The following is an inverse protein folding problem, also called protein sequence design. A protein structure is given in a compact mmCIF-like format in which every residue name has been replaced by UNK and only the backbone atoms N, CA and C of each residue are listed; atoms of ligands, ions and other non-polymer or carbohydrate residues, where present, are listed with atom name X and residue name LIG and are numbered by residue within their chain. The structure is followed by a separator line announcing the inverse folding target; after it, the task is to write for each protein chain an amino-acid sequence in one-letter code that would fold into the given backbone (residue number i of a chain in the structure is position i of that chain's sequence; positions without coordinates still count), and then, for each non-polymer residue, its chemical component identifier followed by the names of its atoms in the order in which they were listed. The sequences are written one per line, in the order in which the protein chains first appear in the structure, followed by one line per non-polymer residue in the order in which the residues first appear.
data_IF_718952325465
#
_entry.id   IF_718952325465
#
_cell.length_a   1.000
_cell.length_b   1.000
_cell.length_c   1.000
_cell.angle_alpha   90.00
_cell.angle_beta   90.00
_cell.angle_gamma   90.00
#
_symmetry.space_group_name_H-M   'P 1'
#
loop_
_entity.id
_entity.type
_entity.pdbx_description
1 polymer ?
#
# COMPACT_ATOMS: atom_id res chain seq x y z
N UNK A 1 -9.64 65.02 -56.30
CA UNK A 1 -8.13 64.71 -56.26
C UNK A 1 -7.69 63.54 -55.35
N UNK A 2 -8.49 62.54 -55.29
CA UNK A 2 -7.88 61.50 -54.11
C UNK A 2 -7.81 59.96 -54.69
N UNK A 3 -7.58 60.02 -55.89
CA UNK A 3 -7.08 58.59 -57.17
C UNK A 3 -5.81 58.37 -57.40
N UNK A 4 -5.03 59.37 -57.45
CA UNK A 4 -3.73 59.23 -57.97
C UNK A 4 -2.80 59.17 -57.49
N UNK A 5 -2.81 58.36 -55.86
CA UNK A 5 -1.72 58.34 -55.05
C UNK A 5 -1.73 56.70 -54.48
N UNK A 6 -2.44 56.15 -55.10
CA UNK A 6 -2.56 54.45 -54.63
C UNK A 6 -2.14 53.75 -55.42
N UNK A 7 -1.79 54.19 -57.05
CA UNK A 7 -1.58 53.39 -57.90
C UNK A 7 0.44 53.00 -57.25
N UNK A 8 1.41 54.32 -57.22
CA UNK A 8 2.75 53.74 -56.90
C UNK A 8 2.69 52.68 -55.63
N UNK A 9 1.99 53.09 -54.73
CA UNK A 9 1.98 51.93 -53.68
C UNK A 9 1.69 50.16 -54.08
N UNK A 10 0.48 50.13 -54.74
CA UNK A 10 0.14 48.94 -55.32
C UNK A 10 1.42 48.42 -56.43
N UNK A 11 1.94 49.10 -57.22
CA UNK A 11 3.29 48.72 -58.26
C UNK A 11 4.21 48.77 -57.20
N UNK A 12 4.82 48.89 -56.64
CA UNK A 12 6.38 48.95 -55.21
C UNK A 12 5.78 47.54 -55.04
N UNK A 13 4.51 47.26 -54.85
CA UNK A 13 3.59 46.01 -53.76
C UNK A 13 3.71 44.72 -54.83
N UNK A 14 3.65 44.69 -56.18
CA UNK A 14 3.23 44.02 -56.95
C UNK A 14 4.95 43.24 -58.03
N UNK A 15 5.89 44.44 -57.36
CA UNK A 15 7.35 44.59 -57.80
C UNK A 15 8.34 43.84 -56.55
N UNK A 16 7.47 43.86 -55.43
CA UNK A 16 8.54 43.09 -54.51
C UNK A 16 7.86 42.14 -54.65
N UNK A 17 6.10 41.49 -54.78
CA UNK A 17 6.24 40.17 -54.72
C UNK A 17 6.52 39.69 -55.95
N UNK A 18 6.87 40.07 -57.11
CA UNK A 18 7.82 39.69 -57.76
C UNK A 18 9.11 39.05 -57.55
N UNK A 19 9.78 39.69 -57.26
CA UNK A 19 10.63 39.64 -56.59
C UNK A 19 11.48 38.53 -55.47
N UNK A 20 9.81 38.55 -55.21
CA UNK A 20 9.90 37.39 -53.77
C UNK A 20 9.30 36.29 -54.15
N UNK A 21 8.91 36.14 -55.33
CA UNK A 21 7.64 35.15 -55.65
C UNK A 21 8.08 33.68 -55.46
N UNK A 22 9.21 33.12 -54.74
CA UNK A 22 9.81 31.80 -54.68
C UNK A 22 9.00 31.88 -52.67
N UNK A 23 9.18 32.81 -52.29
CA UNK A 23 9.14 33.21 -50.77
C UNK A 23 7.79 33.29 -50.54
N UNK A 24 6.84 33.73 -51.27
CA UNK A 24 5.37 33.55 -51.50
C UNK A 24 5.04 32.42 -51.69
N UNK A 25 5.42 31.70 -52.59
CA UNK A 25 4.57 30.85 -53.00
C UNK A 25 5.17 29.94 -51.88
N UNK A 26 6.03 30.05 -51.21
CA UNK A 26 6.93 28.72 -50.22
C UNK A 26 5.81 28.78 -49.26
N UNK A 27 5.73 30.14 -48.60
CA UNK A 27 4.61 30.46 -47.91
C UNK A 27 2.99 30.48 -47.98
N UNK A 28 2.42 30.32 -48.98
CA UNK A 28 1.20 29.86 -49.51
C UNK A 28 1.45 28.22 -49.55
N UNK A 29 2.18 27.34 -49.87
CA UNK A 29 2.58 26.36 -49.45
C UNK A 29 2.02 25.61 -48.32
N UNK A 30 3.01 26.57 -47.38
CA UNK A 30 2.89 25.97 -45.86
C UNK A 30 1.97 26.24 -44.93
N UNK A 31 0.87 27.75 -45.58
CA UNK A 31 -0.50 27.41 -45.40
C UNK A 31 -0.89 26.42 -45.56
N UNK A 32 -1.45 26.07 -46.53
CA UNK A 32 -1.84 24.98 -47.16
C UNK A 32 -1.93 23.60 -46.34
N UNK A 33 -0.42 23.10 -46.51
CA UNK A 33 -0.28 22.56 -45.06
C UNK A 33 -0.38 22.38 -43.87
N UNK A 34 -0.34 23.74 -43.48
CA UNK A 34 -0.90 23.72 -42.22
C UNK A 34 -2.45 23.31 -41.69
N UNK A 35 -3.11 23.97 -42.93
CA UNK A 35 -4.78 23.52 -43.24
C UNK A 35 -5.00 21.93 -43.35
N UNK A 36 -4.08 21.08 -44.20
CA UNK A 36 -4.11 20.15 -44.12
C UNK A 36 -3.64 18.88 -43.00
N UNK A 37 -2.93 19.89 -41.85
CA UNK A 37 -2.71 19.42 -40.69
C UNK A 37 -3.80 19.29 -39.94
N UNK A 38 -4.33 20.27 -39.74
CA UNK A 38 -5.02 20.39 -39.15
C UNK A 38 -6.32 19.82 -38.91
N UNK A 39 -6.96 19.14 -40.34
CA UNK A 39 -7.94 18.46 -40.88
C UNK A 39 -7.53 17.17 -40.81
N UNK A 40 -6.45 16.32 -40.99
CA UNK A 40 -5.88 15.15 -40.63
C UNK A 40 -6.00 15.11 -39.07
N UNK A 41 -5.27 15.93 -38.10
CA UNK A 41 -5.21 16.22 -37.07
C UNK A 41 -7.02 15.83 -36.33
N UNK A 42 -7.60 16.71 -36.82
CA UNK A 42 -9.21 16.36 -36.35
C UNK A 42 -10.09 15.24 -36.89
N UNK A 43 -9.11 14.38 -37.90
CA UNK A 43 -9.78 13.46 -38.45
C UNK A 43 -9.14 12.10 -37.45
N UNK A 44 -8.50 12.52 -37.07
CA UNK A 44 -6.97 11.63 -36.09
C UNK A 44 -7.81 11.41 -34.87
N UNK A 45 -8.33 13.07 -34.24
CA UNK A 45 -9.31 13.04 -32.42
C UNK A 45 -9.73 12.36 -33.33
N UNK A 46 -11.05 12.57 -33.78
CA UNK A 46 -12.52 11.90 -34.14
C UNK A 46 -12.12 10.21 -34.23
N UNK A 47 -11.46 9.70 -34.77
CA UNK A 47 -11.08 8.29 -34.77
C UNK A 47 -10.43 7.97 -33.38
N UNK A 48 -9.68 8.49 -33.03
CA UNK A 48 -9.49 7.64 -31.46
C UNK A 48 -10.30 8.19 -30.00
N UNK A 49 -10.84 9.26 -30.42
CA UNK A 49 -12.11 9.48 -29.43
C UNK A 49 -12.87 8.12 -29.84
N UNK A 50 -13.35 8.21 -30.69
CA UNK A 50 -15.10 7.28 -31.27
C UNK A 50 -14.36 5.49 -31.10
N UNK A 51 -13.01 5.45 -31.25
CA UNK A 51 -12.80 4.03 -30.94
C UNK A 51 -13.03 4.13 -29.43
N UNK A 52 -12.36 4.92 -28.68
CA UNK A 52 -12.18 5.00 -27.05
C UNK A 52 -13.48 4.91 -26.65
N UNK A 53 -14.46 5.71 -27.10
CA UNK A 53 -15.73 5.76 -27.35
C UNK A 53 -16.70 3.98 -26.84
N UNK A 54 -16.44 3.92 -27.78
CA UNK A 54 -16.78 2.00 -28.22
C UNK A 54 -16.31 0.87 -27.56
N UNK A 55 -14.69 1.32 -27.28
CA UNK A 55 -14.05 0.00 -26.23
C UNK A 55 -14.81 0.34 -24.61
N UNK A 56 -14.82 1.70 -24.10
CA UNK A 56 -15.34 1.89 -22.71
C UNK A 56 -16.69 1.62 -22.74
N UNK A 57 -17.63 1.74 -23.63
CA UNK A 57 -18.95 1.22 -23.24
C UNK A 57 -19.27 -0.16 -23.97
N UNK A 58 -18.61 -1.07 -24.47
CA UNK A 58 -18.26 -2.22 -24.37
C UNK A 58 -18.23 -2.85 -23.25
N UNK A 59 -17.51 -2.42 -22.57
CA UNK A 59 -17.34 -2.67 -20.64
C UNK A 59 -17.79 -2.26 -19.52
N UNK A 60 -18.81 -1.46 -20.28
CA UNK A 60 -20.13 -0.72 -19.31
C UNK A 60 -19.52 -0.06 -18.24
N UNK A 61 -18.57 0.76 -18.56
CA UNK A 61 -17.54 1.99 -17.88
C UNK A 61 -18.77 3.17 -17.66
N UNK A 62 -19.09 3.69 -17.13
CA UNK A 62 -19.81 4.73 -16.94
C UNK A 62 -20.07 5.95 -17.70
N UNK A 63 -20.95 6.33 -17.66
CA UNK A 63 -21.03 7.63 -19.03
C UNK A 63 -20.12 8.81 -18.96
N UNK A 64 -20.38 9.37 -17.27
CA UNK A 64 -19.39 10.39 -17.30
C UNK A 64 -18.03 10.23 -17.60
N UNK A 65 -17.85 9.01 -17.00
CA UNK A 65 -15.93 8.34 -17.09
C UNK A 65 -16.03 8.47 -18.82
N UNK A 66 -16.83 8.03 -19.38
CA UNK A 66 -16.31 7.82 -21.13
C UNK A 66 -16.44 9.20 -21.39
N UNK A 67 -17.15 10.31 -21.39
CA UNK A 67 -17.04 11.54 -21.70
C UNK A 67 -16.01 12.23 -21.47
N UNK A 68 -15.36 12.02 -20.62
CA UNK A 68 -14.43 12.47 -19.17
C UNK A 68 -13.02 12.10 -20.72
N UNK A 69 -12.86 11.05 -20.63
CA UNK A 69 -11.71 10.71 -21.37
C UNK A 69 -11.79 10.59 -22.64
N UNK A 70 -12.91 10.70 -23.53
CA UNK A 70 -12.53 11.08 -24.73
C UNK A 70 -13.08 12.35 -25.09
N UNK A 71 -13.39 13.39 -24.34
CA UNK A 71 -12.84 14.95 -24.55
C UNK A 71 -12.00 15.12 -24.20
N UNK A 72 -10.82 14.02 -23.21
CA UNK A 72 -9.24 14.70 -22.98
C UNK A 72 -8.71 13.84 -23.92
N UNK A 73 -8.83 12.95 -24.86
CA UNK A 73 -8.40 12.52 -26.17
C UNK A 73 -8.22 13.33 -27.40
N UNK A 74 -9.25 14.06 -27.47
CA UNK A 74 -9.75 14.73 -28.10
C UNK A 74 -9.14 16.06 -28.33
N UNK A 75 -9.26 16.93 -27.19
CA UNK A 75 -8.32 17.97 -26.88
C UNK A 75 -7.20 17.97 -27.00
N UNK A 76 -6.17 16.79 -26.39
CA UNK A 76 -4.90 16.52 -26.84
C UNK A 76 -4.59 16.69 -27.96
N UNK A 77 -4.85 15.57 -28.67
CA UNK A 77 -5.04 15.24 -29.84
C UNK A 77 -5.06 16.58 -31.10
N UNK A 78 -5.92 17.51 -30.69
CA UNK A 78 -5.86 18.90 -31.62
C UNK A 78 -5.33 19.77 -30.89
N UNK A 79 -4.50 19.75 -29.81
CA UNK A 79 -3.33 20.70 -29.09
C UNK A 79 -2.66 20.30 -29.68
N UNK A 80 -1.90 18.71 -30.02
CA UNK A 80 -0.65 18.54 -30.49
C UNK A 80 -0.66 18.86 -32.03
N UNK A 81 -1.91 18.98 -33.03
CA UNK A 81 -2.08 19.40 -34.15
C UNK A 81 -2.03 21.17 -34.29
N UNK A 82 -2.51 21.45 -33.55
CA UNK A 82 -2.35 23.48 -33.51
C UNK A 82 -0.87 23.49 -33.58
N UNK A 83 -0.14 23.02 -32.53
CA UNK A 83 1.20 23.22 -32.06
C UNK A 83 1.90 22.74 -33.55
N UNK A 84 1.51 21.60 -34.41
CA UNK A 84 2.53 21.05 -35.56
C UNK A 84 1.94 22.36 -36.77
N UNK A 85 0.82 22.56 -36.83
CA UNK A 85 0.49 23.17 -37.67
C UNK A 85 1.11 24.63 -37.59
N UNK A 86 1.09 25.56 -36.76
CA UNK A 86 1.63 26.37 -36.44
C UNK A 86 3.26 26.72 -36.66
N UNK A 87 3.89 25.54 -36.03
CA UNK A 87 5.17 25.18 -36.49
C UNK A 87 5.44 25.21 -38.08
N UNK A 88 4.04 24.63 -38.87
CA UNK A 88 4.57 24.68 -40.04
C UNK A 88 4.07 25.98 -41.18
N UNK A 89 3.76 27.03 -40.67
CA UNK A 89 3.62 28.67 -41.08
C UNK A 89 4.52 29.37 -40.42
N UNK A 90 5.32 28.87 -39.79
CA UNK A 90 6.55 29.33 -39.53
C UNK A 90 6.51 30.07 -38.35
N UNK A 91 5.69 29.80 -37.06
CA UNK A 91 5.67 30.55 -35.63
C UNK A 91 6.45 29.17 -34.27
N UNK A 92 7.53 30.51 -34.11
CA UNK A 92 8.41 29.79 -33.41
C UNK A 92 7.24 29.10 -32.36
N UNK A 93 7.16 27.52 -32.05
CA UNK A 93 6.31 26.86 -31.35
C UNK A 93 6.98 26.19 -29.63
N UNK A 94 8.25 26.43 -29.61
CA UNK A 94 9.00 26.10 -28.96
C UNK A 94 8.74 26.87 -27.85
N UNK A 95 8.37 27.52 -27.06
CA UNK A 95 7.48 28.71 -26.13
C UNK A 95 6.63 27.96 -25.81
N UNK A 96 5.53 27.43 -26.86
CA UNK A 96 3.98 26.88 -26.63
C UNK A 96 4.89 25.46 -25.95
N UNK A 97 5.16 24.32 -26.64
CA UNK A 97 5.45 23.40 -26.33
C UNK A 97 6.63 23.37 -24.91
N UNK A 98 7.46 24.41 -24.77
CA UNK A 98 8.03 24.55 -22.89
C UNK A 98 6.65 24.53 -21.63
N UNK A 99 5.81 25.13 -22.21
CA UNK A 99 4.75 25.58 -21.24
C UNK A 99 3.67 24.66 -21.29
N UNK A 100 3.32 23.97 -22.50
CA UNK A 100 2.67 22.46 -22.52
C UNK A 100 3.49 21.43 -21.69
N UNK A 101 4.91 21.43 -21.77
CA UNK A 101 5.58 20.41 -20.93
C UNK A 101 5.64 20.54 -19.42
N UNK A 102 5.94 22.03 -19.04
CA UNK A 102 5.04 22.64 -17.75
C UNK A 102 4.01 22.09 -17.21
N UNK A 103 3.43 22.27 -17.63
CA UNK A 103 1.71 21.97 -17.34
C UNK A 103 1.69 20.36 -17.12
N UNK A 104 2.06 19.66 -18.37
CA UNK A 104 2.42 18.07 -18.02
C UNK A 104 3.26 17.72 -16.87
N UNK A 105 3.87 18.49 -16.73
CA UNK A 105 4.88 17.82 -15.63
C UNK A 105 4.00 18.07 -14.33
N UNK A 106 3.47 19.40 -14.09
CA UNK A 106 2.70 19.94 -13.01
C UNK A 106 1.76 18.74 -12.79
N UNK A 107 0.61 18.62 -14.09
CA UNK A 107 -0.32 17.39 -14.02
C UNK A 107 0.48 16.16 -13.46
N UNK A 108 1.69 15.43 -13.79
CA UNK A 108 1.86 14.36 -13.61
C UNK A 108 2.61 14.26 -12.06
N UNK A 109 2.89 15.33 -11.34
CA UNK A 109 3.74 15.40 -10.21
C UNK A 109 1.64 15.21 -9.16
N UNK A 110 0.94 15.77 -9.62
CA UNK A 110 -0.60 16.06 -8.89
C UNK A 110 -1.17 14.51 -8.92
N UNK A 111 -0.67 13.69 -10.24
CA UNK A 111 -1.41 12.56 -10.58
C UNK A 111 -0.17 11.46 -9.78
N UNK A 112 0.98 11.61 -9.39
CA UNK A 112 1.89 10.69 -8.99
C UNK A 112 1.82 9.84 -8.23
N UNK A 113 0.41 10.55 -6.99
CA UNK A 113 -0.01 9.45 -5.80
C UNK A 113 -0.99 8.50 -6.53
N UNK A 114 -2.01 8.55 -7.50
CA UNK A 114 -2.67 7.88 -8.45
C UNK A 114 -1.99 6.77 -9.07
N UNK A 115 -0.90 7.21 -9.93
CA UNK A 115 -0.17 6.61 -10.79
C UNK A 115 0.63 5.39 -10.05
N UNK A 116 1.58 5.99 -8.44
CA UNK A 116 2.07 4.82 -7.89
C UNK A 116 0.93 3.74 -7.34
N UNK A 117 -0.21 4.27 -7.00
CA UNK A 117 -0.78 3.06 -6.51
C UNK A 117 -1.50 1.99 -7.55
N UNK A 118 -1.46 2.33 -8.99
CA UNK A 118 -1.85 2.03 -10.09
C UNK A 118 -0.94 1.29 -10.22
N UNK A 119 0.45 1.04 -10.07
CA UNK A 119 1.72 0.52 -10.80
C UNK A 119 1.87 -1.01 -9.25
N UNK A 120 1.70 -0.72 -8.29
CA UNK A 120 1.74 -1.02 -6.38
C UNK A 120 0.26 -2.31 -7.21
N UNK A 121 -0.61 -1.81 -7.76
CA UNK A 121 -1.83 -2.77 -7.85
C UNK A 121 -1.61 -3.92 -8.97
N UNK A 122 -0.75 -3.73 -10.21
CA UNK A 122 -0.49 -3.95 -11.08
C UNK A 122 0.91 -5.02 -10.73
N UNK A 123 2.07 -4.99 -9.56
CA UNK A 123 3.01 -5.74 -8.79
C UNK A 123 1.94 -6.34 -7.73
N UNK A 124 0.82 -6.21 -7.34
CA UNK A 124 0.05 -7.01 -6.44
C UNK A 124 -0.16 -8.36 -7.26
N UNK A 125 -0.92 -7.96 -8.09
CA UNK A 125 -1.69 -8.94 -9.07
C UNK A 125 -0.90 -9.68 -9.44
N UNK A 126 0.24 -9.80 -9.94
CA UNK A 126 1.56 -10.13 -10.80
C UNK A 126 2.39 -11.21 -9.77
N UNK A 127 2.90 -10.67 -8.92
CA UNK A 127 3.57 -11.08 -7.71
C UNK A 127 2.85 -12.13 -6.45
N UNK A 128 1.50 -11.73 -6.77
CA UNK A 128 0.55 -12.13 -5.81
C UNK A 128 1.37 -12.61 -4.09
N UNK A 129 1.72 -11.54 -3.99
CA UNK A 129 1.92 -11.66 -2.32
C UNK A 129 1.32 -12.19 -1.29
N UNK A 130 0.05 -12.16 -1.86
CA UNK A 130 -1.15 -12.83 -1.03
C UNK A 130 -2.27 -13.00 -1.92
N UNK A 131 -3.60 -13.73 -1.90
CA UNK A 131 -4.94 -14.02 -2.79
C UNK A 131 -6.13 -13.39 -1.83
N UNK A 132 -7.20 -13.19 -2.39
CA UNK A 132 -8.44 -13.13 -2.00
C UNK A 132 -8.74 -14.27 -1.01
N UNK A 133 -9.45 -13.99 0.24
CA UNK A 133 -9.58 -15.15 0.80
C UNK A 133 -8.23 -15.54 2.30
N UNK A 134 -7.21 -15.12 1.71
CA UNK A 134 -5.88 -15.12 2.53
C UNK A 134 -5.67 -13.96 4.05
N UNK A 135 -5.77 -15.11 5.17
CA UNK A 135 -5.54 -13.82 6.13
C UNK A 135 -4.32 -13.23 5.91
N UNK A 136 -4.20 -11.97 5.91
CA UNK A 136 -2.23 -11.35 5.86
C UNK A 136 -2.93 -9.67 7.39
N UNK A 137 -1.58 -9.77 7.52
CA UNK A 137 -1.49 -8.09 8.37
C UNK A 137 -0.33 -7.38 6.93
N UNK A 138 -1.00 -6.26 6.90
CA UNK A 138 -0.35 -5.18 6.51
C UNK A 138 0.25 -3.84 7.53
N UNK A 139 1.18 -3.65 7.91
CA UNK A 139 1.31 -2.71 8.96
C UNK A 139 0.82 -3.20 10.45
N UNK A 140 -0.40 -2.22 10.62
CA UNK A 140 -0.85 -2.53 12.08
C UNK A 140 -2.20 -3.33 11.79
N UNK A 141 -2.75 -2.97 10.90
CA UNK A 141 -4.26 -3.85 10.08
C UNK A 141 -3.54 -5.50 9.89
N UNK A 142 -4.57 -6.07 10.94
CA UNK A 142 -4.87 -7.36 10.23
C UNK A 142 -5.78 -7.62 9.65
N UNK A 143 -6.22 -8.72 8.91
CA UNK A 143 -8.03 -9.20 8.26
C UNK A 143 -7.58 -9.98 6.56
N UNK A 144 -8.90 -10.65 6.34
CA UNK A 144 -8.83 -11.55 5.65
C UNK A 144 -9.20 -10.79 4.31
N UNK A 145 -7.93 -11.14 2.89
CA UNK A 145 -8.00 -9.69 1.86
C UNK A 145 -9.74 -10.27 1.46
N UNK A 146 -10.17 -9.29 0.96
CA UNK A 146 -11.88 -9.73 0.39
C UNK A 146 -11.21 -9.47 -1.15
N UNK A 147 -10.98 -8.18 -1.63
CA UNK A 147 -10.61 -7.85 -3.02
C UNK A 147 -9.25 -6.74 -2.82
N UNK A 148 -8.59 -7.29 -4.03
CA UNK A 148 -7.61 -6.50 -4.59
C UNK A 148 -8.46 -5.73 -6.07
N UNK A 149 -8.16 -4.23 -6.02
CA UNK A 149 -8.62 -3.34 -6.67
C UNK A 149 -7.89 -2.56 -7.65
N UNK A 150 -7.79 -1.85 -8.45
CA UNK A 150 -6.55 -1.03 -9.42
C UNK A 150 -5.91 -0.44 -8.35
N UNK A 151 -6.30 0.37 -7.51
CA UNK A 151 -5.46 1.33 -6.76
C UNK A 151 -5.39 1.08 -5.40
N UNK A 152 -6.63 0.10 -4.60
CA UNK A 152 -6.75 -0.16 -3.59
C UNK A 152 -6.79 -1.96 -3.07
N UNK A 153 -6.83 -1.88 -2.16
CA UNK A 153 -7.06 -3.84 -1.51
C UNK A 153 -7.83 -3.64 -0.58
N UNK A 154 -8.99 -4.29 -0.91
CA UNK A 154 -10.45 -4.21 0.87
C UNK A 154 -9.58 -5.62 1.48
N UNK A 155 -9.66 -5.37 2.94
CA UNK A 155 -9.39 -5.94 4.04
C UNK A 155 -10.52 -6.29 4.95
N UNK A 156 -11.00 -7.67 5.24
CA UNK A 156 -12.28 -7.49 6.44
C UNK A 156 -11.44 -7.71 7.45
N UNK A 157 -11.71 -7.44 8.75
CA UNK A 157 -11.76 -7.98 9.61
C UNK A 157 -12.01 -9.00 10.33
N UNK A 158 -11.34 -9.37 11.35
CA UNK A 158 -11.96 -10.18 12.67
C UNK A 158 -13.11 -9.84 13.25
N UNK A 159 -13.32 -8.45 13.47
CA UNK A 159 -14.61 -7.89 14.13
C UNK A 159 -15.41 -7.13 12.94
N UNK A 160 -15.39 -7.65 11.61
CA UNK A 160 -15.99 -7.19 10.23
C UNK A 160 -16.05 -5.84 9.80
N UNK A 161 -14.80 -5.06 10.26
CA UNK A 161 -14.92 -4.10 9.68
C UNK A 161 -13.95 -4.02 8.26
N UNK A 162 -14.60 -3.34 7.49
CA UNK A 162 -14.05 -3.21 6.12
C UNK A 162 -13.01 -2.29 6.15
N UNK A 163 -11.65 -2.48 5.84
CA UNK A 163 -10.42 -1.70 5.73
C UNK A 163 -9.93 -1.68 3.94
N UNK A 164 -9.60 -0.38 3.55
CA UNK A 164 -9.53 0.33 2.55
C UNK A 164 -8.35 0.89 2.50
N UNK A 165 -7.05 -0.02 1.86
CA UNK A 165 -5.95 0.19 1.95
C UNK A 165 -5.12 0.79 0.57
N UNK A 166 -4.66 1.86 0.34
CA UNK A 166 -4.48 2.06 -1.18
C UNK A 166 -2.54 1.21 -1.27
N UNK A 167 -2.90 0.43 -2.60
CA UNK A 167 -1.85 -0.55 -3.32
C UNK A 167 -0.53 -0.08 -2.56
N UNK A 168 0.07 1.35 -3.10
CA UNK A 168 1.01 1.83 -3.27
C UNK A 168 1.79 1.85 -1.61
N UNK A 169 1.07 1.86 -0.67
CA UNK A 169 1.24 1.66 0.89
C UNK A 169 1.31 0.08 1.47
N UNK A 170 0.59 -0.51 0.69
CA UNK A 170 0.93 -2.36 0.86
C UNK A 170 2.07 -2.66 0.40
N UNK A 171 2.46 -2.32 -0.80
CA UNK A 171 3.73 -2.67 -1.26
C UNK A 171 4.72 -1.98 -0.55
N UNK A 172 4.80 -0.30 0.04
CA UNK A 172 6.09 0.09 0.84
C UNK A 172 5.89 -0.49 2.15
N UNK A 173 4.91 -1.49 2.95
CA UNK A 173 5.05 -1.61 3.98
C UNK A 173 5.61 -3.48 3.95
N UNK A 174 5.42 -3.98 5.21
CA UNK A 174 5.95 -5.41 5.35
C UNK A 174 4.12 -5.96 5.19
N UNK A 175 4.25 -7.22 4.66
CA UNK A 175 3.35 -8.24 4.40
C UNK A 175 3.24 -9.35 5.20
N UNK A 176 2.96 -9.57 6.11
CA UNK A 176 2.93 -11.34 6.97
C UNK A 176 1.39 -11.82 6.16
N UNK A 177 1.58 -12.99 6.09
CA UNK A 177 0.56 -13.58 5.42
C UNK A 177 0.34 -14.84 6.24
N UNK A 178 -0.63 -15.02 6.90
CA UNK A 178 -0.79 -16.17 7.74
C UNK A 178 -1.16 -17.38 7.15
N UNK A 179 -1.99 -17.33 6.28
CA UNK A 179 -2.85 -18.12 5.39
C UNK A 179 -1.54 -18.93 4.33
N UNK A 180 -0.86 -19.05 3.93
CA UNK A 180 0.32 -19.15 2.74
C UNK A 180 0.70 -20.53 2.96
N UNK A 181 1.01 -20.71 4.35
CA UNK A 181 1.42 -22.27 5.02
C UNK A 181 0.53 -22.62 5.61
N UNK A 182 0.49 -24.17 5.21
CA UNK A 182 -0.64 -24.78 6.10
C UNK A 182 -0.31 -25.26 6.63
N UNK A 183 1.14 -25.00 8.12
CA UNK A 183 0.86 -25.31 9.53
C UNK A 183 1.52 -23.53 9.99
N UNK A 184 1.41 -23.45 11.36
CA UNK A 184 1.85 -22.74 11.99
C UNK A 184 2.42 -23.33 12.97
N UNK A 185 3.37 -22.18 13.84
CA UNK A 185 3.95 -22.68 15.37
C UNK A 185 2.90 -22.13 16.06
N UNK A 186 2.45 -22.38 17.45
CA UNK A 186 2.25 -21.94 18.39
C UNK A 186 3.58 -21.75 20.08
N UNK A 187 3.57 -20.95 20.39
CA UNK A 187 4.44 -20.28 21.20
C UNK A 187 3.71 -19.97 22.20
N UNK A 188 3.66 -20.61 23.68
CA UNK A 188 3.45 -20.28 24.67
C UNK A 188 4.75 -19.85 25.63
N UNK A 189 4.50 -19.33 26.49
CA UNK A 189 5.16 -18.46 27.84
C UNK A 189 4.37 -19.36 28.81
N UNK A 190 5.19 -20.46 29.73
CA UNK A 190 4.12 -20.99 31.16
C UNK A 190 5.38 -20.63 31.78
N UNK A 191 4.88 -19.40 32.76
CA UNK A 191 5.21 -19.40 34.30
C UNK A 191 4.96 -20.30 35.32
N UNK A 192 5.85 -20.83 36.02
CA UNK A 192 6.01 -22.07 36.90
C UNK A 192 6.38 -21.31 38.75
N UNK A 193 6.23 -21.50 39.84
CA UNK A 193 6.98 -21.35 40.85
C UNK A 193 7.88 -21.90 41.26
N UNK A 194 9.14 -21.53 41.47
CA UNK A 194 10.59 -21.89 41.69
C UNK A 194 10.74 -23.01 42.37
N UNK A 195 9.56 -23.39 42.92
CA UNK A 195 9.99 -24.62 44.14
C UNK A 195 9.66 -25.97 42.97
N UNK A 196 8.50 -25.44 42.06
CA UNK A 196 8.56 -26.70 41.27
C UNK A 196 9.97 -27.18 40.14
N UNK A 197 9.70 -28.52 40.55
CA UNK A 197 10.71 -29.14 39.72
C UNK A 197 10.22 -29.35 38.21
N UNK A 198 11.37 -29.07 37.45
CA UNK A 198 11.78 -28.35 36.07
C UNK A 198 10.84 -30.06 35.40
N UNK A 199 11.84 -31.38 36.13
CA UNK A 199 11.25 -32.61 35.26
C UNK A 199 10.12 -32.92 35.49
N UNK A 200 8.99 -32.68 35.92
CA UNK A 200 7.75 -32.82 36.49
C UNK A 200 6.99 -31.80 35.87
N UNK A 201 7.03 -30.53 35.59
CA UNK A 201 6.13 -29.72 34.72
C UNK A 201 6.72 -30.00 33.50
N UNK A 202 7.85 -30.30 32.89
CA UNK A 202 7.82 -31.29 31.38
C UNK A 202 7.27 -31.98 30.94
N UNK A 203 7.03 -33.01 32.09
CA UNK A 203 6.10 -33.92 31.84
C UNK A 203 4.82 -33.84 31.79
N UNK A 204 4.28 -33.01 32.47
CA UNK A 204 2.72 -32.60 32.97
C UNK A 204 2.70 -32.10 31.49
N UNK A 205 3.45 -31.28 30.95
CA UNK A 205 2.93 -30.34 29.42
C UNK A 205 3.08 -31.08 28.24
N UNK A 206 3.88 -32.23 28.09
CA UNK A 206 4.01 -33.00 27.26
C UNK A 206 2.70 -34.36 26.74
N UNK A 207 2.50 -34.54 28.20
CA UNK A 207 1.48 -35.45 28.57
C UNK A 207 0.19 -34.21 27.81
N UNK A 208 0.03 -33.30 27.99
CA UNK A 208 -1.09 -32.71 27.17
C UNK A 208 -1.04 -32.23 26.02
N UNK A 209 0.41 -32.33 25.40
CA UNK A 209 1.05 -32.16 23.91
C UNK A 209 0.98 -33.57 23.41
N UNK A 210 1.04 -34.68 24.18
CA UNK A 210 0.55 -36.03 23.43
C UNK A 210 -0.95 -36.50 23.01
N UNK A 211 -1.64 -36.04 24.03
CA UNK A 211 -3.12 -36.27 23.72
C UNK A 211 -4.02 -35.69 23.12
N UNK A 212 -3.34 -34.10 22.24
CA UNK A 212 -3.57 -33.14 21.82
C UNK A 212 -3.55 -33.87 20.02
N UNK A 213 -4.17 -34.33 19.26
CA UNK A 213 -4.33 -35.25 17.86
C UNK A 213 -3.83 -34.05 16.82
N UNK A 214 -4.00 -32.59 17.15
CA UNK A 214 -3.78 -31.67 16.28
C UNK A 214 -2.44 -31.04 15.81
N UNK A 215 -1.67 -31.43 17.05
CA UNK A 215 -0.44 -31.06 16.85
C UNK A 215 0.31 -32.40 15.93
N UNK A 216 1.57 -31.47 15.12
CA UNK A 216 1.97 -32.20 14.41
C UNK A 216 3.33 -32.35 15.30
N UNK A 217 3.27 -33.62 15.45
CA UNK A 217 4.92 -34.07 16.53
C UNK A 217 5.88 -34.24 15.51
N UNK A 218 5.55 -34.78 14.50
CA UNK A 218 7.20 -34.61 13.38
C UNK A 218 7.25 -33.57 13.21
N UNK A 219 6.54 -32.40 13.42
CA UNK A 219 7.74 -31.01 13.14
C UNK A 219 8.42 -30.57 14.23
N UNK A 220 8.43 -31.68 15.29
CA UNK A 220 8.76 -31.16 16.80
C UNK A 220 8.38 -29.94 17.54
N UNK A 221 8.09 -30.80 19.01
CA UNK A 221 7.82 -30.39 19.84
C UNK A 221 8.92 -30.10 20.99
N UNK A 222 9.01 -28.77 21.10
CA UNK A 222 9.91 -27.62 22.35
C UNK A 222 9.13 -28.08 23.77
N UNK A 223 9.37 -28.41 24.70
CA UNK A 223 9.24 -27.82 26.07
C UNK A 223 10.37 -27.21 26.69
N UNK A 224 10.33 -26.42 26.78
CA UNK A 224 12.44 -26.23 27.58
C UNK A 224 12.07 -24.53 28.54
N UNK A 225 12.77 -24.89 29.73
CA UNK A 225 12.72 -24.24 30.70
C UNK A 225 13.45 -22.72 29.78
N UNK A 226 13.28 -21.46 29.36
CA UNK A 226 13.38 -21.05 28.48
C UNK A 226 14.26 -19.33 29.28
N UNK A 227 13.40 -19.15 30.66
CA UNK A 227 14.16 -18.00 31.47
C UNK A 227 14.15 -18.61 33.06
N UNK A 228 14.80 -17.75 33.69
CA UNK A 228 14.81 -17.71 35.23
C UNK A 228 14.30 -16.10 35.42
N UNK A 229 13.21 -15.82 35.44
CA UNK A 229 12.15 -14.89 35.50
C UNK A 229 11.99 -14.37 36.97
N UNK A 230 11.91 -13.04 37.00
CA UNK A 230 11.67 -12.20 38.43
C UNK A 230 11.13 -12.92 39.42
N UNK A 231 9.55 -13.61 39.17
CA UNK A 231 8.73 -14.35 39.98
C UNK A 231 8.26 -15.92 39.91
N UNK A 232 8.98 -16.46 38.41
CA UNK A 232 8.91 -17.38 37.94
C UNK A 232 9.92 -17.99 37.22
N UNK A 233 9.65 -19.39 36.97
CA UNK A 233 10.74 -20.22 35.89
C UNK A 233 9.70 -20.41 35.00
N UNK A 234 9.89 -19.71 33.57
CA UNK A 234 9.76 -19.47 32.58
C UNK A 234 9.83 -20.56 31.32
N UNK A 235 8.50 -21.58 31.42
CA UNK A 235 8.56 -22.45 30.03
C UNK A 235 8.36 -21.91 29.08
N UNK A 236 9.18 -22.25 27.41
CA UNK A 236 8.94 -22.46 26.20
C UNK A 236 8.42 -23.01 25.67
N UNK A 237 6.80 -23.66 25.64
CA UNK A 237 5.81 -24.17 24.50
C UNK A 237 6.25 -23.93 23.36
N UNK A 238 6.77 -24.85 22.45
CA UNK A 238 6.32 -24.50 20.94
C UNK A 238 5.63 -25.53 20.17
N UNK A 239 4.56 -25.62 19.75
CA UNK A 239 4.15 -26.82 19.12
C UNK A 239 3.38 -26.66 17.52
N UNK A 240 3.43 -27.34 16.61
CA UNK A 240 3.10 -27.18 15.28
C UNK A 240 1.68 -27.74 14.68
N UNK A 241 0.84 -26.84 14.16
CA UNK A 241 -0.68 -27.24 14.43
C UNK A 241 -0.73 -26.74 13.14
N UNK A 242 -2.20 -27.31 11.95
CA UNK A 242 -2.75 -26.81 10.95
C UNK A 242 -3.41 -25.31 11.49
N UNK A 243 -2.91 -24.69 10.08
CA UNK A 243 -3.43 -22.99 10.16
C UNK A 243 -4.54 -23.06 10.71
N UNK A 244 -6.04 -23.89 10.23
CA UNK A 244 -7.41 -23.81 10.70
C UNK A 244 -7.40 -23.95 11.99
N UNK A 245 -6.81 -24.65 12.81
CA UNK A 245 -6.85 -25.23 13.94
C UNK A 245 -5.74 -24.11 15.11
N UNK A 246 -5.19 -23.05 14.59
CA UNK A 246 -4.28 -22.44 15.30
C UNK A 246 -4.82 -21.83 16.62
N UNK A 247 -5.90 -20.72 16.41
CA UNK A 247 -6.24 -20.50 18.05
C UNK A 247 -7.13 -21.40 18.48
N UNK A 248 -8.09 -22.49 18.01
CA UNK A 248 -8.77 -23.21 18.66
C UNK A 248 -7.62 -23.72 19.82
N UNK A 249 -6.87 -24.84 18.60
CA UNK A 249 -5.49 -25.47 19.69
C UNK A 249 -4.86 -24.35 20.52
N UNK A 250 -4.66 -23.09 20.74
CA UNK A 250 -4.06 -21.76 20.69
C UNK A 250 -4.58 -21.94 22.46
N UNK A 251 -6.24 -21.83 22.32
CA UNK A 251 -7.11 -21.58 23.50
C UNK A 251 -7.15 -22.28 24.51
N UNK A 252 -7.80 -23.49 23.43
CA UNK A 252 -7.67 -25.26 24.37
C UNK A 252 -6.70 -25.58 25.43
N UNK A 253 -4.98 -25.50 24.62
CA UNK A 253 -3.88 -25.81 24.71
C UNK A 253 -3.09 -25.16 26.16
N UNK A 254 -3.73 -23.57 26.20
CA UNK A 254 -3.81 -23.24 27.17
C UNK A 254 -4.45 -23.31 28.44
N UNK A 255 -5.21 -23.80 28.25
CA UNK A 255 -6.65 -24.08 29.54
C UNK A 255 -6.19 -25.58 29.80
N UNK A 256 -6.06 -26.06 29.32
CA UNK A 256 -5.52 -28.02 29.27
C UNK A 256 -4.29 -27.75 29.90
N UNK A 257 -3.28 -26.76 29.47
CA UNK A 257 -1.65 -27.10 30.35
C UNK A 257 -2.58 -26.57 31.56
N UNK A 258 -3.18 -25.41 32.26
CA UNK A 258 -3.38 -24.64 33.38
C UNK A 258 -4.02 -25.97 34.38
N UNK A 259 -4.97 -26.16 33.97
CA UNK A 259 -6.02 -27.50 34.75
C UNK A 259 -4.88 -28.59 35.10
N UNK A 260 -4.12 -29.14 33.79
CA UNK A 260 -3.19 -30.09 34.28
C UNK A 260 -1.92 -29.73 35.91
N UNK A 261 -1.60 -28.23 35.29
CA UNK A 261 -0.47 -27.79 36.58
C UNK A 261 -1.39 -27.58 37.39
N UNK A 262 -2.35 -27.27 37.77
CA UNK A 262 -3.32 -27.89 39.15
C UNK A 262 -3.74 -29.18 39.81
N UNK A 263 -3.79 -29.74 38.35
CA UNK A 263 -4.44 -31.04 39.31
C UNK A 263 -3.05 -31.62 39.96
N UNK A 264 -1.41 -31.31 39.12
CA UNK A 264 -0.62 -32.02 39.91
C UNK A 264 0.36 -30.75 40.70
N UNK A 265 -0.64 -29.83 41.24
CA UNK A 265 -0.07 -28.85 42.52
C UNK A 265 1.28 -28.03 42.03
N UNK A 266 1.24 -28.16 40.80
CA UNK A 266 2.11 -27.08 40.30
C UNK A 266 2.06 -25.54 40.19
N UNK A 267 2.76 -24.62 40.51
CA UNK A 267 1.94 -23.53 41.09
C UNK A 267 2.55 -22.54 40.11
N UNK A 268 1.37 -21.61 39.92
CA UNK A 268 1.49 -20.59 39.19
C UNK A 268 1.77 -18.94 40.41
N UNK A 269 3.02 -18.71 39.93
CA UNK A 269 3.39 -17.50 41.27
C UNK A 269 2.73 -16.77 40.65
N UNK A 270 1.75 -16.00 41.81
CA UNK A 270 1.62 -14.26 41.76
C UNK A 270 3.51 -13.62 41.52
N UNK A 271 3.35 -12.29 41.30
CA UNK A 271 4.63 -11.36 42.01
C UNK A 271 5.03 -11.70 43.00
N UNK A 272 6.48 -12.22 43.11
CA UNK A 272 6.87 -12.46 44.69
C UNK A 272 7.41 -11.44 44.61
N UNK A 273 8.06 -10.75 46.37
CA UNK A 273 8.36 -9.58 46.88
C UNK A 273 9.24 -10.08 48.50
N UNK A 274 10.42 -10.10 48.22
CA UNK A 274 11.32 -10.46 49.61
C UNK A 274 10.60 -8.85 50.61
N UNK A 275 10.22 -9.31 51.57
CA UNK A 275 10.12 -8.23 52.56
C UNK A 275 11.23 -8.11 53.89
N UNK A 276 11.97 -7.68 53.60
CA UNK A 276 13.31 -7.60 54.82
C UNK A 276 12.59 -6.26 56.08
N UNK A 277 11.94 -6.79 57.16
CA UNK A 277 11.26 -6.03 58.36
C UNK A 277 12.38 -6.05 59.21
N UNK A 278 13.13 -4.37 59.49
CA UNK A 278 14.35 -4.13 60.46
C UNK A 278 13.26 -3.55 61.59
N UNK A 279 13.66 -3.72 62.60
CA UNK A 279 12.74 -3.39 63.62
C UNK A 279 14.05 -2.42 64.62
N UNK A 280 13.75 -0.77 63.75
CA UNK A 280 14.99 0.04 64.63
C UNK A 280 14.19 0.43 65.72
N UNK A 281 15.51 -0.35 67.00
CA UNK A 281 14.87 0.15 68.26
C UNK A 281 15.13 1.48 68.36
N UNK A 282 13.74 1.73 69.18
CA UNK A 282 13.37 3.61 69.22
C UNK A 282 14.60 4.01 70.11
N UNK A 283 15.15 5.16 69.33
CA UNK A 283 16.37 6.01 69.45
C UNK A 283 16.27 6.78 71.00
N UNK A 284 16.38 6.24 72.05
CA UNK A 284 16.62 7.15 73.51
C UNK A 284 16.50 8.23 73.34
N UNK A 285 15.64 8.99 73.12
CA UNK A 285 15.89 10.74 73.36
C UNK A 285 16.78 11.21 73.99
N UNK A 286 17.77 12.02 73.96
CA UNK A 286 18.79 12.78 75.00
C UNK A 286 17.81 13.15 76.04
N UNK A 287 17.92 12.71 77.28
CA UNK A 287 17.38 13.67 78.62
C UNK A 287 18.16 14.92 79.20
N UNK A 288 17.44 16.20 78.47
CA UNK A 288 17.53 17.44 78.60
C UNK A 288 17.51 17.27 80.33
N UNK A 289 19.44 17.60 80.76
CA UNK A 289 19.21 17.86 82.06
C UNK A 289 19.00 19.46 82.02
N UNK A 290 18.15 20.04 82.73
CA UNK A 290 17.95 21.38 83.66
C UNK A 290 18.82 21.49 83.86
N UNK A 291 19.97 22.52 84.13
CA UNK A 291 21.07 22.88 84.44
C UNK A 291 19.96 23.95 85.41
N UNK A 292 20.22 24.21 86.72
CA UNK A 292 19.68 25.06 88.11
C UNK A 292 20.62 26.03 87.77
#
# INVERSE_FOLDING_TARGET
MSGFLLFPKIRSGLEWIAGHSDAVIQFGWNIVAAVILLFIGKFIARLLSRGLEKLLLKRKVDRTIIQFFTALVRYITLAFSVVAALGRIGIETSSIIAVIGAAGLAIGLALQSSLSNFAAGVLLVSLRPFRAGEVVQIGAVTGTVEKVHIFSTTLLTADSKEVVIPNGKIIADNIINYSRHPFRRIDLVIGVGYQSRIAEVKQVINHIIEQDSRIDKQRGVTVRLGELGASALNFYVRVWVPNIEYWNTYYDLLENIKEALDTNHIDLPYPQMDVRIQNVAPQQQPQLQLVD
#
